data_IF_004882817740
#
_entry.id   IF_004882817740
#
_cell.length_a   1.000
_cell.length_b   1.000
_cell.length_c   1.000
_cell.angle_alpha   90.00
_cell.angle_beta   90.00
_cell.angle_gamma   90.00
#
_symmetry.space_group_name_H-M   'P 1'
#
loop_
_entity.id
_entity.type
_entity.pdbx_description
1 polymer ?
#
# COMPACT_ATOMS: atom_id res chain seq x y z
N UNK A 1 -1.52 -1.52 -29.67
CA UNK A 1 -0.20 -0.96 -28.89
C UNK A 1 -0.20 -0.85 -27.64
N UNK A 2 -0.56 -2.08 -27.09
CA UNK A 2 -0.85 -2.12 -25.74
C UNK A 2 0.65 -1.23 -24.44
N UNK A 3 -0.20 -0.32 -23.78
CA UNK A 3 1.09 0.47 -23.20
C UNK A 3 1.48 -0.61 -22.18
N UNK A 4 3.05 -0.86 -21.18
CA UNK A 4 3.43 -1.52 -20.40
C UNK A 4 2.46 -1.05 -19.08
N UNK A 5 1.39 -1.39 -18.62
CA UNK A 5 1.19 -0.70 -16.94
C UNK A 5 2.26 -1.13 -16.16
N UNK A 6 3.07 -0.51 -15.67
CA UNK A 6 3.71 0.38 -14.82
C UNK A 6 3.65 -0.65 -13.57
N UNK A 7 4.98 -2.01 -13.94
CA UNK A 7 5.04 -3.13 -12.81
C UNK A 7 5.21 -2.83 -11.54
N UNK A 8 5.27 -1.29 -10.96
CA UNK A 8 5.81 -0.97 -9.50
C UNK A 8 4.30 -0.40 -8.75
N UNK A 9 2.89 -0.34 -9.87
CA UNK A 9 1.90 0.06 -8.94
C UNK A 9 1.19 -1.35 -8.78
N UNK A 10 0.73 -1.16 -7.16
CA UNK A 10 -0.47 -3.00 -7.03
C UNK A 10 -1.73 -2.20 -6.17
N UNK A 11 -2.87 -2.64 -6.55
CA UNK A 11 -3.65 -2.32 -5.72
C UNK A 11 -4.71 -3.65 -5.19
N UNK A 12 -5.11 -3.69 -3.75
CA UNK A 12 -6.33 -4.27 -3.10
C UNK A 12 -7.13 -3.47 -2.54
N UNK A 13 -8.02 -4.31 -2.30
CA UNK A 13 -9.81 -3.54 -1.65
C UNK A 13 -10.09 -4.58 -0.28
N UNK A 14 -9.81 -3.25 0.97
CA UNK A 14 -9.94 -4.48 2.10
C UNK A 14 -11.53 -4.09 2.52
N UNK A 15 -12.35 -4.58 3.09
CA UNK A 15 -13.47 -4.02 3.70
C UNK A 15 -13.27 -3.80 5.29
N UNK A 16 -12.57 -2.81 5.02
CA UNK A 16 -11.89 -1.88 7.00
C UNK A 16 -12.44 -0.45 5.97
N UNK A 17 -12.66 0.11 7.92
CA UNK A 17 -12.66 1.71 7.78
C UNK A 17 -11.45 2.17 7.33
N UNK A 18 -10.86 3.35 6.50
CA UNK A 18 -9.61 4.13 6.15
C UNK A 18 -8.96 4.60 7.89
N UNK A 19 -9.76 4.83 8.90
CA UNK A 19 -9.11 5.08 9.55
C UNK A 19 -8.61 4.24 10.28
N UNK A 20 -8.82 2.97 10.66
CA UNK A 20 -8.59 1.80 11.12
C UNK A 20 -7.18 1.46 10.50
N UNK A 21 -7.44 1.01 9.15
CA UNK A 21 -6.43 0.92 8.27
C UNK A 21 -5.14 1.59 8.34
N UNK A 22 -5.28 2.84 8.34
CA UNK A 22 -4.13 3.65 8.46
C UNK A 22 -3.30 3.50 10.10
N UNK A 23 -4.27 3.49 11.09
CA UNK A 23 -3.88 3.39 12.55
C UNK A 23 -3.17 1.71 12.36
N UNK A 24 -3.56 0.81 12.17
CA UNK A 24 -2.79 -0.14 12.02
C UNK A 24 -1.50 -0.44 11.19
N UNK A 25 -1.32 0.51 9.74
CA UNK A 25 -0.14 0.68 9.42
C UNK A 25 0.85 1.05 9.53
N UNK A 26 0.32 2.32 10.28
CA UNK A 26 1.24 3.28 11.42
C UNK A 26 1.56 2.12 12.47
N UNK A 27 1.15 2.11 13.55
CA UNK A 27 0.98 1.26 14.86
C UNK A 27 1.95 -0.09 14.57
N UNK A 28 1.30 -0.74 13.87
CA UNK A 28 2.06 -2.42 13.72
C UNK A 28 3.06 -2.20 12.82
N UNK A 29 2.76 -2.11 11.68
CA UNK A 29 3.69 -1.64 10.33
C UNK A 29 4.60 -0.45 9.92
N UNK A 30 5.10 0.19 11.06
CA UNK A 30 5.59 1.19 11.32
C UNK A 30 5.60 2.46 9.44
N UNK A 31 4.55 2.53 9.40
CA UNK A 31 4.50 3.61 8.19
C UNK A 31 4.30 4.81 8.63
N UNK A 32 5.09 5.35 7.93
CA UNK A 32 5.10 7.31 8.38
C UNK A 32 4.00 7.79 7.72
N UNK A 33 3.02 8.33 8.31
CA UNK A 33 1.88 9.39 7.58
C UNK A 33 2.48 10.48 6.84
N UNK A 34 2.59 10.89 5.34
CA UNK A 34 3.10 11.95 4.79
C UNK A 34 2.30 13.06 4.36
N UNK A 35 0.80 12.39 4.68
CA UNK A 35 -0.09 13.35 4.08
C UNK A 35 -1.61 12.59 4.73
N UNK A 36 -2.77 13.05 4.28
CA UNK A 36 -3.76 12.66 4.45
C UNK A 36 -4.19 11.11 3.74
N UNK A 37 -3.80 9.98 4.65
CA UNK A 37 -4.01 8.49 3.86
C UNK A 37 -3.13 8.32 3.13
N UNK A 38 -2.09 8.98 3.00
CA UNK A 38 -0.94 8.66 2.79
C UNK A 38 0.52 8.70 3.34
N UNK A 39 1.25 7.23 2.86
CA UNK A 39 2.28 6.75 3.89
C UNK A 39 3.37 6.05 3.33
N UNK A 40 4.20 6.13 3.89
CA UNK A 40 5.72 5.42 3.51
C UNK A 40 6.02 4.78 4.31
N UNK A 41 6.96 3.42 3.81
CA UNK A 41 7.46 2.42 4.55
C UNK A 41 8.70 2.24 3.83
N UNK A 42 9.88 2.32 4.80
CA UNK A 42 11.45 2.14 4.84
C UNK A 42 11.84 3.18 3.60
N UNK A 43 10.67 4.38 3.10
CA UNK A 43 11.68 4.97 2.22
C UNK A 43 11.42 4.55 0.45
N UNK A 44 10.84 2.69 0.85
CA UNK A 44 10.93 2.18 -0.57
C UNK A 44 9.66 2.01 -1.17
N UNK A 45 8.33 1.83 -0.15
CA UNK A 45 6.91 1.91 -0.59
C UNK A 45 6.08 3.46 -0.50
N UNK A 46 5.48 3.93 -1.10
CA UNK A 46 4.59 4.79 -0.83
C UNK A 46 3.14 3.65 -1.02
N UNK A 47 2.35 4.25 -0.36
CA UNK A 47 0.71 3.50 0.18
C UNK A 47 0.20 4.83 0.08
N UNK A 48 -1.24 4.51 -0.74
CA UNK A 48 -2.26 5.18 -0.67
C UNK A 48 -3.77 4.62 -0.57
N UNK A 49 -4.52 5.09 0.75
CA UNK A 49 -5.51 4.23 0.83
C UNK A 49 -6.88 5.25 0.52
N UNK A 50 -7.60 5.27 -0.16
CA UNK A 50 -9.05 5.46 -0.67
C UNK A 50 -10.59 5.24 -0.16
N UNK A 51 -11.28 5.82 0.21
CA UNK A 51 -12.82 5.07 0.56
C UNK A 51 -12.92 5.09 -0.94
N UNK A 52 -13.73 3.96 -1.05
CA UNK A 52 -14.47 4.00 -2.63
C UNK A 52 -15.61 2.55 -2.12
N UNK A 53 -16.64 3.15 -1.69
CA UNK A 53 -18.04 2.69 -1.63
C UNK A 53 -18.33 1.80 -0.73
N UNK A 54 -17.25 2.69 0.20
CA UNK A 54 -17.45 1.63 1.88
C UNK A 54 -16.33 0.49 1.88
N UNK A 55 -15.41 0.08 0.60
CA UNK A 55 -14.34 -0.35 0.72
C UNK A 55 -12.79 0.83 0.99
N UNK A 56 -12.03 -0.12 1.80
CA UNK A 56 -10.73 0.56 1.41
C UNK A 56 -9.65 0.13 -0.08
N UNK A 57 -9.77 1.06 -0.84
CA UNK A 57 -9.14 0.79 -1.83
C UNK A 57 -7.33 1.02 -1.52
N UNK A 58 -6.62 0.69 -1.39
CA UNK A 58 -5.15 0.45 -1.31
C UNK A 58 -4.33 0.49 -2.24
N UNK A 59 -3.34 1.58 -2.60
CA UNK A 59 -2.57 1.64 -3.57
C UNK A 59 -1.09 1.60 -3.60
N UNK A 60 -0.49 0.47 -3.87
CA UNK A 60 0.57 0.99 -3.42
C UNK A 60 1.58 1.23 -4.75
N UNK A 61 2.66 2.06 -4.11
CA UNK A 61 3.60 2.09 -5.49
C UNK A 61 5.05 2.29 -5.06
N UNK A 62 6.01 1.71 -5.89
CA UNK A 62 7.76 1.56 -5.74
C UNK A 62 7.96 3.33 -5.72
N UNK A 63 8.64 3.75 -4.55
CA UNK A 63 9.53 5.04 -4.88
C UNK A 63 10.97 4.38 -4.73
N UNK A 64 11.86 3.68 -4.35
CA UNK A 64 13.15 3.58 -4.77
C UNK A 64 13.34 2.29 -4.77
N UNK A 65 14.75 1.14 -4.58
CA UNK A 65 15.13 0.15 -4.52
C UNK A 65 14.58 -0.05 -6.15
N UNK A 66 15.39 -1.76 -6.41
CA UNK A 66 14.81 -2.81 -7.23
C UNK A 66 12.86 -3.41 -7.68
N UNK A 67 13.02 -3.25 -8.58
CA UNK A 67 11.07 -3.74 -8.06
C UNK A 67 11.06 -5.56 -7.68
N UNK A 68 11.97 -6.33 -7.56
CA UNK A 68 11.94 -7.36 -7.01
C UNK A 68 12.12 -6.94 -5.67
N UNK A 69 13.00 -6.44 -4.67
CA UNK A 69 12.60 -5.57 -3.54
C UNK A 69 11.22 -5.39 -3.26
N UNK A 70 10.46 -4.87 -3.99
CA UNK A 70 9.26 -3.92 -3.64
C UNK A 70 8.48 -5.15 -3.84
N UNK A 71 8.21 -6.28 -5.45
CA UNK A 71 7.42 -7.61 -5.19
C UNK A 71 7.59 -8.32 -3.65
N UNK A 72 8.71 -8.37 -3.53
CA UNK A 72 9.13 -9.25 -2.27
C UNK A 72 8.21 -8.80 -0.90
N UNK A 73 8.73 -7.60 -0.32
CA UNK A 73 7.81 -6.62 0.60
C UNK A 73 6.69 -6.79 0.47
N UNK A 74 5.86 -6.40 -0.63
CA UNK A 74 4.64 -6.08 -1.29
C UNK A 74 3.99 -7.60 -0.80
N UNK A 75 4.52 -8.95 -1.19
CA UNK A 75 3.78 -10.35 -1.66
C UNK A 75 3.90 -10.59 0.06
N UNK A 76 4.94 -10.82 1.16
CA UNK A 76 4.23 -10.59 2.20
C UNK A 76 3.87 -9.72 3.08
N UNK A 77 3.41 -8.71 2.97
CA UNK A 77 2.81 -7.75 3.53
C UNK A 77 1.14 -7.95 3.30
N UNK A 78 0.95 -8.36 2.22
CA UNK A 78 -0.43 -8.53 1.62
C UNK A 78 -1.15 -10.05 1.97
N UNK A 79 -0.22 -10.70 2.49
CA UNK A 79 -0.52 -11.91 2.48
C UNK A 79 -0.87 -11.91 4.26
N UNK A 80 -0.18 -10.64 4.93
CA UNK A 80 -0.67 -10.75 6.45
C UNK A 80 -1.85 -9.59 6.47
N UNK A 81 -2.05 -8.92 5.12
CA UNK A 81 -3.23 -8.14 5.79
C UNK A 81 -4.40 -8.66 5.70
N UNK A 82 -4.81 -9.88 4.82
CA UNK A 82 -5.65 -10.70 4.24
C UNK A 82 -5.71 -11.82 5.05
N UNK A 83 -4.97 -11.77 6.49
CA UNK A 83 -5.30 -12.84 7.31
C UNK A 83 -6.45 -12.50 8.32
#
# INVERSE_FOLDING_TARGET
SSQPIENSLKRIYLPVKVEELVGKMINEYNFIEVGKNELVWNDLIRMKINDINGMCCVTFRKVKGTLEEYENALRDFICELKQ
#
